data_IF_113288340651
#
_entry.id   IF_113288340651
#
_cell.length_a   1.000
_cell.length_b   1.000
_cell.length_c   1.000
_cell.angle_alpha   90.00
_cell.angle_beta   90.00
_cell.angle_gamma   90.00
#
_symmetry.space_group_name_H-M   'P 1'
#
loop_
_entity.id
_entity.type
_entity.pdbx_description
1 polymer ?
#
# COMPACT_ATOMS: atom_id res chain seq x y z
N UNK A 1 -17.10 -7.62 -6.05
CA UNK A 1 -15.94 -8.52 -6.42
C UNK A 1 -14.70 -7.65 -6.91
N UNK A 2 -13.47 -7.59 -6.56
CA UNK A 2 -12.39 -6.91 -6.81
C UNK A 2 -11.79 -6.87 -8.47
N UNK A 3 -11.95 -6.10 -9.24
CA UNK A 3 -11.82 -5.88 -10.48
C UNK A 3 -9.69 -5.87 -11.15
N UNK A 4 -9.36 -5.47 -9.92
CA UNK A 4 -7.87 -5.05 -10.15
C UNK A 4 -7.36 -4.95 -8.96
N UNK A 5 -6.19 -5.41 -8.57
CA UNK A 5 -4.98 -6.12 -7.86
C UNK A 5 -4.10 -5.28 -7.69
N UNK A 6 -3.48 -4.55 -7.24
CA UNK A 6 -2.40 -4.24 -6.76
C UNK A 6 -1.58 -4.20 -5.96
N UNK A 7 -0.43 -5.08 -6.50
CA UNK A 7 0.48 -5.94 -5.60
C UNK A 7 1.75 -4.81 -5.24
N UNK A 8 2.05 -4.94 -4.15
CA UNK A 8 3.49 -3.65 -3.65
C UNK A 8 4.20 -4.63 -3.13
N UNK A 9 5.09 -4.57 -3.70
CA UNK A 9 6.31 -5.40 -2.79
C UNK A 9 7.26 -3.83 -2.33
N UNK A 10 7.63 -4.03 -1.30
CA UNK A 10 8.34 -2.71 -0.61
C UNK A 10 9.26 -3.06 0.42
N UNK A 11 10.33 -2.86 0.33
CA UNK A 11 11.42 -3.11 1.39
C UNK A 11 12.25 -1.50 1.33
N UNK A 12 12.28 -0.90 3.00
CA UNK A 12 12.25 0.17 3.77
C UNK A 12 12.12 1.63 3.12
N UNK A 13 10.59 1.36 2.62
CA UNK A 13 10.15 2.68 2.46
C UNK A 13 8.99 3.17 3.21
N UNK A 14 9.30 3.61 4.30
CA UNK A 14 9.18 4.28 5.87
C UNK A 14 8.81 6.06 5.33
N UNK A 15 9.42 6.49 4.24
CA UNK A 15 9.36 7.79 3.59
C UNK A 15 8.42 7.92 2.45
N UNK A 16 8.00 6.94 2.01
CA UNK A 16 7.86 7.12 0.92
C UNK A 16 5.76 6.00 1.00
N UNK A 17 5.93 5.40 1.31
CA UNK A 17 4.72 4.01 1.60
C UNK A 17 3.49 5.16 1.64
N UNK A 18 3.22 6.01 2.65
CA UNK A 18 2.21 6.82 2.93
C UNK A 18 1.88 7.21 1.86
N UNK A 19 2.90 7.81 1.26
CA UNK A 19 2.11 8.78 -0.05
C UNK A 19 1.59 7.84 -0.98
N UNK A 20 2.04 6.64 -1.27
CA UNK A 20 1.69 6.06 -2.29
C UNK A 20 0.38 5.70 -1.58
N UNK A 21 0.03 5.06 -0.26
CA UNK A 21 -1.13 4.49 0.11
C UNK A 21 -2.58 5.44 -0.59
N UNK A 22 -1.93 6.61 0.24
CA UNK A 22 -2.79 8.31 -0.01
C UNK A 22 -3.22 8.25 -1.27
N UNK A 23 -2.12 8.39 -2.22
CA UNK A 23 -2.54 8.54 -3.59
C UNK A 23 -3.46 7.05 -4.25
N UNK A 24 -3.05 5.72 -3.68
CA UNK A 24 -4.12 4.53 -4.10
C UNK A 24 -5.56 5.42 -3.29
N UNK A 25 -5.67 5.78 -2.56
CA UNK A 25 -6.84 6.06 -1.59
C UNK A 25 -7.76 6.63 -2.98
N UNK A 26 -6.89 8.00 -2.84
CA UNK A 26 -7.63 9.16 -3.82
C UNK A 26 -8.33 8.74 -5.21
N UNK A 27 -8.05 7.72 -5.94
CA UNK A 27 -7.94 7.05 -6.76
C UNK A 27 -9.47 7.41 -7.21
N UNK A 28 -9.69 7.97 -8.64
CA UNK A 28 -10.93 8.06 -9.37
C UNK A 28 -11.74 6.49 -9.40
N UNK A 29 -10.97 5.63 -9.41
CA UNK A 29 -11.53 4.65 -9.73
C UNK A 29 -12.37 3.63 -8.15
N UNK A 30 -13.17 3.11 -8.48
CA UNK A 30 -14.50 2.65 -7.07
C UNK A 30 -13.14 1.87 -6.13
N UNK A 31 -13.27 2.12 -5.06
CA UNK A 31 -12.52 1.44 -3.97
C UNK A 31 -13.17 0.24 -3.95
N UNK A 32 -14.34 0.03 -3.94
CA UNK A 32 -15.24 -1.62 -3.91
C UNK A 32 -14.49 -2.86 -4.71
N UNK A 33 -13.84 -1.96 -5.75
CA UNK A 33 -13.34 -3.22 -7.16
C UNK A 33 -12.02 -2.69 -7.08
N UNK A 34 -11.10 -2.40 -6.37
CA UNK A 34 -10.10 -2.52 -5.96
C UNK A 34 -9.25 -3.26 -4.60
N UNK A 35 -7.88 -3.76 -5.07
CA UNK A 35 -7.64 -4.54 -3.95
C UNK A 35 -5.93 -4.28 -3.93
N UNK A 36 -5.58 -4.06 -2.73
CA UNK A 36 -4.05 -3.91 -2.66
C UNK A 36 -3.28 -4.96 -1.54
N UNK A 37 -2.80 -5.34 -2.25
CA UNK A 37 -1.87 -6.65 -1.79
C UNK A 37 -0.10 -6.10 -1.19
N UNK A 38 -0.05 -5.71 0.16
CA UNK A 38 1.77 -5.16 0.38
C UNK A 38 2.42 -6.42 1.25
N UNK A 39 3.71 -7.01 0.12
CA UNK A 39 4.59 -7.80 0.43
C UNK A 39 6.07 -7.39 0.84
N UNK A 40 6.03 -6.78 2.50
CA UNK A 40 6.92 -6.43 2.83
C UNK A 40 8.57 -7.27 2.95
N UNK A 41 9.60 -6.80 2.33
CA UNK A 41 10.63 -7.88 2.37
C UNK A 41 11.63 -7.94 3.29
N UNK A 42 10.90 -7.96 4.76
CA UNK A 42 11.69 -7.99 6.21
C UNK A 42 12.39 -6.20 6.38
N UNK A 43 11.33 -5.39 6.15
CA UNK A 43 11.95 -4.45 6.68
C UNK A 43 12.84 -4.11 7.57
N UNK A 44 13.84 -3.25 8.04
CA UNK A 44 14.21 -3.37 9.17
C UNK A 44 14.09 -1.91 9.79
N UNK A 45 12.80 -0.65 9.02
CA UNK A 45 12.63 0.06 9.44
C UNK A 45 11.04 0.17 9.53
N UNK A 46 10.63 1.36 10.24
CA UNK A 46 9.44 1.92 10.83
C UNK A 46 8.11 1.53 9.00
N UNK A 47 8.54 1.09 7.78
CA UNK A 47 7.62 0.70 6.86
C UNK A 47 6.16 -0.49 7.02
N UNK A 48 6.79 -1.26 7.82
CA UNK A 48 4.58 -1.84 8.32
C UNK A 48 4.32 -1.32 9.57
N UNK A 49 4.76 -0.55 10.16
CA UNK A 49 4.23 0.59 11.27
C UNK A 49 3.20 1.09 10.50
N UNK A 50 4.22 1.98 9.02
CA UNK A 50 3.74 3.14 8.32
C UNK A 50 2.19 2.53 7.54
N UNK A 51 2.50 1.52 7.30
CA UNK A 51 1.11 0.37 6.12
C UNK A 51 0.05 0.17 7.33
N UNK A 52 0.55 -0.10 8.54
CA UNK A 52 -0.51 -0.45 9.72
C UNK A 52 -1.67 0.13 10.05
N UNK A 53 -0.73 2.18 9.71
CA UNK A 53 -1.12 2.87 10.62
C UNK A 53 -2.66 3.62 9.62
N UNK A 54 -2.81 3.39 8.41
CA UNK A 54 -2.91 3.94 7.11
C UNK A 54 -4.61 2.98 7.10
#
# INVERSE_FOLDING_TARGET
MAKVSILIPCYNEQATIGLLLQALYDQSYPRASLEVVIADGLSSDRTREMVAQF
#
